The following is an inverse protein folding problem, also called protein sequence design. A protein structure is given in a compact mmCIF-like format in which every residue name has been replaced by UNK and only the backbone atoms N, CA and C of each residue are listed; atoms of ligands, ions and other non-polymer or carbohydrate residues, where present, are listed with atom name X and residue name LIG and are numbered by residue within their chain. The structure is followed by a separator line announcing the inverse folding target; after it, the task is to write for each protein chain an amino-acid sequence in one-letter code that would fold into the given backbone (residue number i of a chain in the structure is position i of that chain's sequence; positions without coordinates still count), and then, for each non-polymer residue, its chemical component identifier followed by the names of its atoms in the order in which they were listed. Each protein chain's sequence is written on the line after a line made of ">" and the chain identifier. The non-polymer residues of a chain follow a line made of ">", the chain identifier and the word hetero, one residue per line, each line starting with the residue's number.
data_IF_686982053167
#
_entry.id   IF_686982053167
#
_cell.length_a   1.000
_cell.length_b   1.000
_cell.length_c   1.000
_cell.angle_alpha   90.00
_cell.angle_beta   90.00
_cell.angle_gamma   90.00
#
_symmetry.space_group_name_H-M   'P 1'
#
loop_
_entity.id
_entity.type
_entity.pdbx_description
1 polymer ?
#
# COMPACT_ATOMS: atom_id res chain seq x y z
N UNK A 1 -10.00 46.04 31.16
CA UNK A 1 -9.39 45.79 32.38
C UNK A 1 -8.34 44.79 33.29
N UNK A 2 -7.39 45.51 33.51
CA UNK A 2 -6.16 44.92 34.14
C UNK A 2 -6.35 43.50 34.78
N UNK A 3 -5.00 42.88 34.83
CA UNK A 3 -4.68 42.30 35.63
C UNK A 3 -4.41 40.75 35.58
N UNK A 4 -3.48 40.41 35.58
CA UNK A 4 -2.05 40.20 36.29
C UNK A 4 -0.89 39.14 35.86
N UNK A 5 0.22 39.45 36.06
CA UNK A 5 1.80 38.65 36.26
C UNK A 5 1.79 37.85 37.34
N UNK A 6 2.25 36.11 37.12
CA UNK A 6 2.37 35.44 38.02
C UNK A 6 3.90 34.84 37.19
N UNK A 7 4.64 35.14 37.85
CA UNK A 7 6.20 34.22 37.82
C UNK A 7 6.15 32.88 38.22
N UNK A 8 7.23 31.93 37.92
CA UNK A 8 8.12 31.08 38.64
C UNK A 8 9.42 31.38 38.53
N UNK A 9 10.61 31.40 39.69
CA UNK A 9 11.59 31.14 39.95
C UNK A 9 11.91 30.26 40.20
N UNK A 10 12.92 29.40 40.06
CA UNK A 10 13.83 28.08 40.76
C UNK A 10 13.83 27.04 40.02
N UNK A 11 15.02 26.56 39.27
CA UNK A 11 15.03 25.04 39.26
C UNK A 11 16.46 24.98 39.97
N UNK A 12 16.67 23.37 40.46
CA UNK A 12 18.01 22.96 41.25
C UNK A 12 19.31 22.46 40.19
N UNK A 13 20.37 22.81 40.68
CA UNK A 13 21.40 22.20 40.45
C UNK A 13 21.50 20.47 39.96
N UNK A 14 21.47 20.12 39.15
CA UNK A 14 22.35 18.73 39.02
C UNK A 14 22.83 18.63 37.42
N UNK A 15 23.36 19.51 37.02
CA UNK A 15 24.61 19.12 35.79
C UNK A 15 25.90 19.47 35.45
N UNK A 16 26.94 18.68 36.44
CA UNK A 16 28.29 18.60 36.25
C UNK A 16 28.39 17.16 36.47
N UNK A 17 28.59 16.37 35.41
CA UNK A 17 29.29 15.04 35.22
C UNK A 17 29.30 14.81 33.71
N UNK A 18 29.17 15.59 32.39
CA UNK A 18 29.33 14.94 31.41
C UNK A 18 30.35 15.70 30.32
N UNK A 19 31.10 16.47 30.92
CA UNK A 19 31.75 17.84 30.24
C UNK A 19 33.05 17.07 29.74
N UNK A 20 33.45 15.83 30.62
CA UNK A 20 34.59 15.05 29.60
C UNK A 20 34.65 13.62 28.87
N UNK A 21 33.53 12.82 28.70
CA UNK A 21 33.18 12.38 28.03
C UNK A 21 33.33 12.66 26.43
N UNK A 22 32.45 13.72 26.34
CA UNK A 22 32.32 14.44 25.01
C UNK A 22 33.66 14.76 24.69
N UNK A 23 34.67 15.08 25.24
CA UNK A 23 36.20 15.84 24.16
C UNK A 23 37.05 14.52 23.64
N UNK A 24 36.55 12.95 24.54
CA UNK A 24 37.44 12.09 24.20
C UNK A 24 36.59 11.65 22.51
N UNK A 25 35.34 11.64 22.27
CA UNK A 25 34.65 11.14 21.60
C UNK A 25 35.22 11.38 20.24
N UNK A 26 35.32 12.99 20.16
CA UNK A 26 35.38 14.11 19.37
C UNK A 26 36.82 13.98 18.89
N UNK A 27 37.76 13.49 19.61
CA UNK A 27 39.29 13.19 19.32
C UNK A 27 39.23 12.14 18.23
N UNK A 28 38.43 10.83 18.51
CA UNK A 28 38.81 9.45 18.61
C UNK A 28 37.88 9.71 16.63
N UNK A 29 37.33 10.53 16.86
CA UNK A 29 36.09 10.73 15.40
C UNK A 29 37.62 11.19 14.32
N UNK A 30 38.28 11.98 14.68
CA UNK A 30 39.23 13.07 13.74
C UNK A 30 40.21 12.09 13.55
N UNK A 31 40.81 10.63 14.36
CA UNK A 31 41.95 10.08 13.81
C UNK A 31 41.24 8.86 12.46
N UNK A 32 39.89 8.66 12.46
CA UNK A 32 39.63 7.53 11.89
C UNK A 32 39.64 8.72 10.22
N UNK A 33 38.80 9.74 10.20
CA UNK A 33 39.26 10.48 9.03
C UNK A 33 39.99 10.98 8.01
N UNK A 34 41.34 11.12 9.65
CA UNK A 34 42.72 10.62 8.55
C UNK A 34 43.24 9.47 7.80
N UNK A 35 43.19 8.53 8.63
CA UNK A 35 43.71 7.10 8.05
C UNK A 35 42.79 6.69 7.02
N UNK A 36 41.54 6.73 6.45
CA UNK A 36 40.65 7.07 5.17
C UNK A 36 41.03 7.79 4.45
N UNK A 37 41.89 9.03 4.03
CA UNK A 37 42.36 9.49 3.20
C UNK A 37 43.80 9.02 2.64
N UNK A 38 44.19 7.70 3.52
CA UNK A 38 45.70 7.30 2.87
C UNK A 38 45.45 5.87 1.86
N UNK A 39 44.43 5.46 2.27
CA UNK A 39 44.50 4.19 1.21
C UNK A 39 43.63 4.15 0.01
N UNK A 40 43.19 5.19 -1.06
CA UNK A 40 42.49 5.52 -2.22
C UNK A 40 43.31 6.08 -3.36
N UNK A 41 44.81 6.00 -2.72
CA UNK A 41 45.69 5.76 -4.04
C UNK A 41 46.63 4.63 -4.33
N UNK A 42 46.79 4.15 -5.52
CA UNK A 42 47.09 3.30 -5.86
C UNK A 42 46.38 2.17 -6.11
N UNK A 43 45.79 1.94 -7.20
CA UNK A 43 46.31 0.60 -7.96
C UNK A 43 45.30 0.64 -9.61
N UNK A 44 45.94 1.46 -11.03
CA UNK A 44 45.50 0.90 -12.63
C UNK A 44 46.38 -0.21 -12.29
N UNK A 45 45.98 -1.48 -12.99
CA UNK A 45 46.64 -0.87 -15.07
C UNK A 45 45.84 -1.39 -15.92
N UNK A 46 45.10 -1.58 -17.26
CA UNK A 46 45.25 -1.62 -17.73
C UNK A 46 44.41 -2.38 -19.12
N UNK A 47 43.79 -2.22 -20.18
CA UNK A 47 43.34 -2.45 -20.83
C UNK A 47 43.86 -3.69 -21.48
N UNK A 48 42.48 -4.48 -22.18
CA UNK A 48 42.66 -5.00 -23.79
C UNK A 48 41.52 -5.17 -24.54
N UNK A 49 41.54 -4.61 -25.46
CA UNK A 49 40.38 -4.63 -26.88
C UNK A 49 40.27 -6.23 -27.56
N UNK A 50 39.33 -6.58 -27.99
CA UNK A 50 39.02 -7.48 -29.25
C UNK A 50 37.70 -7.17 -29.76
N UNK A 51 37.25 -6.98 -31.15
CA UNK A 51 36.45 -6.51 -31.78
C UNK A 51 35.67 -7.70 -32.26
N UNK A 52 34.55 -7.74 -32.82
CA UNK A 52 33.56 -8.10 -34.02
C UNK A 52 33.29 -10.08 -34.11
N UNK A 53 31.71 -9.83 -34.30
CA UNK A 53 30.34 -10.39 -34.94
C UNK A 53 30.97 -11.95 -35.84
N UNK A 54 29.58 -12.28 -36.25
CA UNK A 54 28.44 -12.69 -35.93
C UNK A 54 27.88 -14.20 -36.62
N UNK A 55 27.81 -14.84 -35.79
CA UNK A 55 26.38 -16.32 -37.28
C UNK A 55 25.93 -17.54 -36.59
N UNK A 56 24.63 -17.65 -37.08
CA UNK A 56 24.18 -18.86 -37.49
C UNK A 56 23.02 -19.82 -35.83
N UNK A 57 21.98 -20.07 -37.01
CA UNK A 57 21.09 -20.46 -36.50
C UNK A 57 21.16 -21.60 -37.32
N UNK A 58 20.95 -23.42 -36.99
CA UNK A 58 19.89 -23.74 -37.21
C UNK A 58 18.63 -24.02 -36.20
N UNK A 59 17.27 -24.11 -36.64
CA UNK A 59 16.72 -25.09 -37.40
C UNK A 59 15.93 -26.21 -37.14
N UNK A 60 14.33 -26.29 -37.14
CA UNK A 60 13.22 -27.13 -35.78
C UNK A 60 13.25 -28.29 -36.89
N UNK A 61 12.63 -29.53 -36.17
CA UNK A 61 11.70 -30.17 -36.92
C UNK A 61 10.65 -30.12 -35.58
N UNK A 62 8.91 -30.05 -36.18
CA UNK A 62 8.00 -30.18 -37.12
C UNK A 62 7.22 -31.79 -36.73
N UNK A 63 6.34 -31.76 -36.12
CA UNK A 63 5.15 -32.88 -35.78
C UNK A 63 4.72 -33.96 -35.48
N UNK A 64 3.99 -34.29 -34.36
CA UNK A 64 2.94 -35.69 -34.91
C UNK A 64 2.30 -35.34 -33.34
N UNK A 65 1.34 -35.08 -33.00
CA UNK A 65 -0.18 -36.14 -33.15
C UNK A 65 -0.53 -36.85 -32.25
N UNK A 66 -1.37 -36.71 -31.35
CA UNK A 66 -2.37 -37.97 -31.13
C UNK A 66 -2.79 -37.15 -29.33
N UNK A 67 -4.19 -37.41 -29.38
CA UNK A 67 -5.20 -37.03 -28.36
C UNK A 67 -5.68 -38.43 -28.62
N UNK A 68 -6.64 -39.19 -27.28
CA UNK A 68 -8.10 -38.97 -26.84
C UNK A 68 -8.17 -39.29 -25.56
N UNK A 69 -8.83 -38.60 -25.03
CA UNK A 69 -9.97 -38.72 -24.07
C UNK A 69 -9.62 -39.84 -22.66
N UNK A 70 -10.43 -39.48 -21.59
CA UNK A 70 -11.54 -39.82 -20.85
C UNK A 70 -11.25 -39.33 -19.19
N UNK A 71 -12.36 -39.35 -19.12
CA UNK A 71 -12.81 -39.00 -17.81
C UNK A 71 -13.32 -40.15 -16.60
N UNK A 72 -13.64 -39.81 -15.50
CA UNK A 72 -14.96 -40.61 -15.11
C UNK A 72 -15.58 -39.44 -14.00
N UNK A 73 -17.11 -39.40 -13.73
CA UNK A 73 -17.60 -38.94 -12.36
C UNK A 73 -17.51 -39.95 -12.12
N UNK A 74 -18.05 -39.65 -10.10
CA UNK A 74 -18.76 -40.52 -9.21
C UNK A 74 -19.82 -39.79 -8.71
N UNK A 75 -20.81 -40.01 -8.61
CA UNK A 75 -22.37 -39.58 -7.72
C UNK A 75 -22.42 -39.59 -6.23
N UNK A 76 -23.29 -38.66 -5.68
CA UNK A 76 -23.83 -38.60 -4.93
C UNK A 76 -24.35 -39.34 -4.23
N UNK A 77 -24.37 -39.61 -2.75
CA UNK A 77 -25.93 -40.58 -2.03
C UNK A 77 -25.85 -39.81 -0.44
N UNK A 78 -27.36 -39.17 -0.66
CA UNK A 78 -28.25 -38.85 0.79
C UNK A 78 -28.86 -39.69 0.89
N UNK A 79 -28.52 -39.55 2.62
CA UNK A 79 -29.73 -40.46 3.28
C UNK A 79 -29.89 -39.67 4.91
N UNK A 80 -31.27 -39.81 5.58
CA UNK A 80 -31.03 -38.95 6.53
C UNK A 80 -31.92 -39.67 7.80
N UNK A 81 -31.98 -39.15 9.40
CA UNK A 81 -32.50 -38.65 10.29
C UNK A 81 -32.18 -39.00 11.31
N UNK A 82 -32.48 -38.22 12.53
CA UNK A 82 -32.60 -38.93 14.30
C UNK A 82 -32.31 -37.53 14.92
N UNK A 83 -33.39 -36.26 15.41
CA UNK A 83 -33.01 -35.21 16.59
C UNK A 83 -33.13 -36.23 18.07
N UNK A 84 -32.82 -35.68 18.69
CA UNK A 84 -33.18 -34.85 19.96
C UNK A 84 -32.85 -33.53 20.10
N UNK A 85 -33.18 -32.09 20.61
CA UNK A 85 -33.22 -31.37 21.15
C UNK A 85 -33.77 -31.27 22.15
N UNK A 86 -33.70 -30.06 23.67
CA UNK A 86 -32.55 -29.18 23.79
C UNK A 86 -31.91 -29.16 25.09
N UNK A 87 -30.80 -28.82 25.10
CA UNK A 87 -30.52 -28.03 26.50
C UNK A 87 -29.49 -26.63 25.93
N UNK A 88 -29.57 -25.92 26.33
CA UNK A 88 -29.76 -24.26 26.45
C UNK A 88 -28.12 -24.08 26.55
N UNK A 89 -27.37 -23.24 25.77
CA UNK A 89 -26.56 -22.11 25.52
C UNK A 89 -25.79 -22.10 24.02
N UNK A 90 -26.67 -21.11 23.74
CA UNK A 90 -25.79 -20.49 22.53
C UNK A 90 -24.79 -20.07 22.87
N UNK A 91 -23.60 -20.27 22.20
CA UNK A 91 -22.16 -19.70 21.82
C UNK A 91 -22.77 -17.82 20.78
N UNK A 92 -22.43 -17.04 21.79
CA UNK A 92 -22.52 -15.86 20.68
C UNK A 92 -21.60 -15.89 19.91
N UNK A 93 -22.16 -16.02 18.67
CA UNK A 93 -21.59 -16.34 17.09
C UNK A 93 -21.28 -14.47 16.66
N UNK A 94 -19.89 -14.41 16.79
CA UNK A 94 -19.26 -13.06 16.66
C UNK A 94 -19.49 -13.02 14.79
N UNK A 95 -20.69 -12.65 14.19
CA UNK A 95 -20.84 -13.09 13.22
C UNK A 95 -20.16 -11.99 12.24
N UNK A 96 -19.34 -10.57 12.36
CA UNK A 96 -18.99 -9.68 11.68
C UNK A 96 -17.11 -9.29 11.33
N UNK A 97 -16.67 -10.49 11.64
CA UNK A 97 -15.33 -11.17 11.65
C UNK A 97 -15.16 -11.92 10.87
N UNK A 98 -14.87 -12.73 9.42
CA UNK A 98 -14.48 -13.48 9.09
C UNK A 98 -12.83 -13.52 9.05
N UNK A 99 -12.07 -13.43 10.08
CA UNK A 99 -11.20 -13.62 10.54
C UNK A 99 -11.03 -15.06 10.44
N UNK A 100 -10.50 -15.77 9.55
CA UNK A 100 -9.80 -17.05 9.71
C UNK A 100 -9.11 -16.82 10.98
N UNK A 101 -9.63 -17.98 11.85
CA UNK A 101 -8.57 -18.07 13.43
C UNK A 101 -7.14 -17.43 13.45
N UNK A 102 -6.32 -17.30 12.39
CA UNK A 102 -5.74 -16.82 11.63
C UNK A 102 -4.51 -15.71 12.19
N UNK A 103 -3.75 -15.75 13.22
CA UNK A 103 -3.53 -14.40 12.93
C UNK A 103 -2.29 -14.00 12.88
N UNK A 104 -1.95 -13.24 11.72
CA UNK A 104 -0.58 -12.40 11.29
C UNK A 104 -0.27 -11.20 12.41
N UNK A 105 1.15 -10.89 12.98
CA UNK A 105 1.38 -10.03 13.60
C UNK A 105 1.26 -8.97 12.44
N UNK A 106 0.09 -8.18 12.67
CA UNK A 106 0.24 -6.85 12.04
C UNK A 106 0.68 -5.62 12.53
N UNK A 107 1.73 -4.87 13.24
CA UNK A 107 1.69 -3.65 13.19
C UNK A 107 0.85 -2.58 13.32
N UNK A 108 -0.05 -1.85 13.82
CA UNK A 108 -0.14 -0.78 13.96
C UNK A 108 0.24 0.86 13.89
N UNK A 109 1.73 0.73 14.81
CA UNK A 109 2.10 1.45 14.51
C UNK A 109 3.14 1.68 14.14
N UNK A 110 3.47 3.09 13.52
CA UNK A 110 4.60 4.08 12.80
C UNK A 110 5.93 3.28 12.82
N UNK A 111 6.53 2.98 14.14
CA UNK A 111 7.43 2.77 14.93
C UNK A 111 7.92 1.38 14.92
N UNK A 112 6.60 0.21 14.33
CA UNK A 112 6.93 -1.18 13.96
C UNK A 112 8.12 -1.84 13.31
N UNK A 113 8.80 -2.57 13.65
CA UNK A 113 10.09 -3.55 13.30
C UNK A 113 9.88 -3.81 12.03
N UNK A 114 8.72 -3.97 11.45
CA UNK A 114 7.75 -4.15 10.24
C UNK A 114 6.46 -4.69 10.30
N UNK A 115 6.10 -4.97 9.23
CA UNK A 115 4.63 -5.21 8.16
C UNK A 115 4.33 -6.17 7.39
N UNK A 116 3.75 -7.29 7.69
CA UNK A 116 3.21 -8.38 7.14
C UNK A 116 2.94 -7.88 5.67
N UNK A 117 3.33 -8.74 5.29
CA UNK A 117 3.16 -8.17 3.21
C UNK A 117 1.98 -9.51 2.67
N UNK A 118 2.81 -10.43 2.81
CA UNK A 118 2.05 -11.54 2.22
C UNK A 118 2.48 -13.06 2.48
N UNK A 119 1.30 -14.29 2.15
CA UNK A 119 1.90 -15.37 2.35
C UNK A 119 2.76 -16.01 0.83
N UNK A 120 3.78 -16.01 0.76
CA UNK A 120 4.54 -16.26 -0.88
C UNK A 120 5.24 -18.04 -0.49
N UNK A 121 5.02 -18.50 -1.86
CA UNK A 121 5.89 -20.15 -2.16
C UNK A 121 7.07 -20.08 -1.55
N UNK A 122 7.31 -21.03 -0.76
CA UNK A 122 8.52 -21.38 -0.84
C UNK A 122 9.53 -21.43 -1.78
N UNK A 123 10.30 -20.65 -2.26
CA UNK A 123 11.45 -21.73 -3.38
C UNK A 123 11.24 -22.92 -2.94
N UNK A 124 11.53 -23.63 -4.49
CA UNK A 124 11.71 -25.48 -4.22
C UNK A 124 13.49 -25.54 -3.77
N UNK A 125 13.98 -26.22 -2.87
CA UNK A 125 15.53 -26.93 -2.76
C UNK A 125 15.95 -26.97 -3.96
N UNK A 126 15.33 -27.24 -5.07
CA UNK A 126 16.21 -27.31 -6.47
C UNK A 126 16.67 -26.01 -6.77
N UNK A 127 15.72 -24.72 -6.48
CA UNK A 127 16.44 -23.56 -7.27
C UNK A 127 16.99 -22.73 -6.30
N UNK A 128 17.90 -22.66 -6.50
CA UNK A 128 19.09 -21.58 -5.63
C UNK A 128 18.12 -20.30 -5.17
N UNK A 129 18.16 -19.98 -3.69
CA UNK A 129 17.67 -18.90 -2.94
C UNK A 129 17.63 -17.27 -3.61
N UNK A 130 19.44 -17.63 -4.24
CA UNK A 130 20.06 -16.68 -4.76
C UNK A 130 19.92 -16.03 -5.89
N UNK A 131 19.20 -16.93 -6.85
CA UNK A 131 18.23 -16.45 -7.93
C UNK A 131 17.50 -15.70 -8.01
N UNK A 132 16.62 -15.85 -7.26
CA UNK A 132 15.57 -15.13 -6.76
C UNK A 132 15.70 -13.77 -5.89
N UNK A 133 16.52 -13.56 -5.35
CA UNK A 133 16.59 -12.94 -4.08
C UNK A 133 18.40 -12.73 -3.52
N UNK A 134 18.48 -11.92 -2.86
CA UNK A 134 20.00 -11.57 -2.62
C UNK A 134 20.23 -12.18 -0.72
N UNK A 135 19.67 -12.70 -0.21
CA UNK A 135 19.82 -13.35 1.05
C UNK A 135 19.23 -14.74 1.05
N UNK A 136 19.28 -15.72 1.72
CA UNK A 136 18.79 -16.53 2.70
C UNK A 136 18.59 -16.94 4.00
N UNK A 137 18.56 -18.60 4.33
CA UNK A 137 18.00 -18.45 5.89
C UNK A 137 19.40 -18.10 6.80
N UNK A 138 18.99 -17.82 7.81
CA UNK A 138 19.98 -16.67 8.97
C UNK A 138 19.51 -17.87 10.10
N UNK A 139 18.51 -17.83 10.45
CA UNK A 139 18.39 -19.03 11.77
C UNK A 139 17.03 -19.69 11.47
N UNK A 140 17.63 -21.11 12.78
CA UNK A 140 16.74 -22.07 12.55
C UNK A 140 16.91 -22.59 13.89
N UNK A 141 14.99 -22.31 14.92
CA UNK A 141 14.78 -22.04 16.10
C UNK A 141 13.76 -22.34 16.29
N UNK A 142 13.46 -23.75 17.43
CA UNK A 142 12.30 -23.97 18.01
C UNK A 142 11.64 -23.08 18.97
N UNK A 143 12.18 -21.78 19.57
CA UNK A 143 11.59 -20.77 19.65
C UNK A 143 11.40 -19.45 18.78
N UNK A 144 11.81 -19.68 17.55
CA UNK A 144 11.11 -18.41 16.68
C UNK A 144 10.16 -17.58 16.68
N UNK A 145 10.27 -16.11 16.74
CA UNK A 145 8.69 -15.50 16.81
C UNK A 145 9.14 -14.50 15.62
N UNK A 146 7.82 -14.03 15.09
CA UNK A 146 7.96 -12.50 13.99
C UNK A 146 9.35 -11.75 14.28
N UNK A 147 8.56 -11.14 15.87
CA UNK A 147 9.73 -9.85 16.26
C UNK A 147 11.01 -10.47 16.25
N UNK A 148 11.65 -11.30 16.69
CA UNK A 148 13.03 -11.98 16.30
C UNK A 148 13.76 -12.01 15.34
N UNK A 149 12.68 -12.33 13.93
CA UNK A 149 13.18 -12.64 13.06
C UNK A 149 13.06 -11.33 12.38
N UNK A 150 12.39 -10.40 12.41
CA UNK A 150 12.26 -9.06 11.87
C UNK A 150 13.56 -8.48 12.33
N UNK A 151 13.60 -8.27 13.49
CA UNK A 151 15.24 -7.75 14.42
C UNK A 151 16.11 -7.93 13.58
N UNK A 152 16.36 -9.97 13.53
CA UNK A 152 17.37 -10.23 12.93
C UNK A 152 17.91 -9.82 11.35
N UNK A 153 16.71 -9.43 10.81
CA UNK A 153 16.70 -9.14 9.61
C UNK A 153 16.98 -7.66 9.51
N UNK A 154 16.95 -6.45 9.90
CA UNK A 154 17.09 -5.31 10.28
C UNK A 154 18.46 -5.38 10.63
N UNK A 155 18.82 -5.69 11.36
CA UNK A 155 20.33 -5.77 12.07
C UNK A 155 21.35 -6.24 11.03
N UNK A 156 20.80 -7.04 10.18
CA UNK A 156 21.60 -7.69 9.03
C UNK A 156 21.60 -6.88 7.64
N UNK A 157 20.76 -5.66 7.60
CA UNK A 157 20.27 -4.86 6.69
C UNK A 157 19.10 -5.12 5.31
N UNK A 158 18.91 -6.54 5.56
CA UNK A 158 17.57 -6.97 4.53
C UNK A 158 16.35 -6.33 5.07
N UNK A 159 16.03 -5.91 3.33
CA UNK A 159 14.66 -4.92 3.35
C UNK A 159 13.36 -6.09 3.32
N UNK A 160 13.44 -7.23 3.60
CA UNK A 160 12.09 -8.00 3.84
C UNK A 160 12.77 -9.28 5.00
N UNK A 161 11.94 -9.71 5.53
CA UNK A 161 12.11 -11.18 6.68
C UNK A 161 11.23 -11.81 6.30
N UNK A 162 11.38 -13.67 5.77
CA UNK A 162 10.70 -14.36 5.87
C UNK A 162 9.99 -15.78 7.12
N UNK A 163 9.81 -15.96 6.96
CA UNK A 163 9.23 -16.58 8.38
C UNK A 163 8.79 -18.38 7.50
N UNK A 164 9.53 -19.40 7.81
CA UNK A 164 8.71 -20.77 7.14
C UNK A 164 9.04 -21.81 8.37
N UNK A 165 7.96 -22.79 8.03
CA UNK A 165 7.57 -23.53 8.92
C UNK A 165 7.85 -23.39 10.85
N UNK A 166 7.05 -22.71 11.22
CA UNK A 166 7.10 -21.88 12.47
C UNK A 166 8.31 -22.29 12.92
N UNK A 167 10.01 -21.91 12.67
CA UNK A 167 11.02 -22.03 13.14
C UNK A 167 12.16 -21.21 11.89
N UNK A 168 11.88 -20.95 11.04
CA UNK A 168 13.17 -20.82 10.28
C UNK A 168 12.56 -19.48 9.95
N UNK A 169 14.22 -18.70 9.80
CA UNK A 169 13.75 -16.92 9.64
C UNK A 169 14.97 -16.60 8.72
N UNK A 170 14.27 -16.29 7.04
CA UNK A 170 15.22 -15.66 5.89
C UNK A 170 14.84 -14.54 6.34
N UNK A 171 16.67 -13.75 5.60
CA UNK A 171 16.66 -12.39 5.34
C UNK A 171 16.51 -12.00 4.02
N UNK A 172 16.26 -10.98 3.34
CA UNK A 172 16.38 -10.69 1.76
C UNK A 172 16.19 -9.96 1.28
N UNK A 173 16.64 -9.55 0.62
CA UNK A 173 15.89 -8.20 -0.79
C UNK A 173 15.81 -9.14 -1.89
N UNK A 174 14.24 -8.37 -2.65
CA UNK A 174 13.86 -8.96 -3.94
C UNK A 174 14.98 -8.41 -4.91
N UNK A 175 15.26 -9.71 -5.96
CA UNK A 175 15.81 -9.37 -6.86
C UNK A 175 14.85 -8.99 -8.08
N UNK A 176 14.77 -8.05 -8.88
CA UNK A 176 13.92 -8.03 -10.24
C UNK A 176 12.85 -7.71 -10.50
N UNK A 177 12.41 -8.37 -11.43
CA UNK A 177 10.77 -8.39 -11.04
C UNK A 177 10.11 -9.67 -11.11
N UNK A 178 11.03 -10.72 -10.79
CA UNK A 178 10.52 -12.28 -10.27
C UNK A 178 10.50 -12.52 -8.88
N UNK A 179 9.11 -13.27 -9.12
CA UNK A 179 8.83 -14.39 -8.16
C UNK A 179 8.15 -13.71 -6.57
N UNK A 180 8.29 -13.09 -6.08
CA UNK A 180 8.14 -12.36 -4.59
C UNK A 180 6.65 -11.88 -4.29
N UNK A 181 6.29 -12.06 -5.87
CA UNK A 181 5.04 -11.03 -6.18
C UNK A 181 3.90 -12.29 -6.24
N UNK A 182 4.07 -13.05 -6.56
CA UNK A 182 3.03 -14.63 -6.26
C UNK A 182 2.80 -14.51 -5.12
N UNK A 183 1.82 -13.58 -4.45
CA UNK A 183 0.99 -13.71 -3.18
C UNK A 183 0.06 -14.94 -3.53
N UNK A 184 -0.04 -15.35 -2.52
CA UNK A 184 -1.18 -16.22 -1.72
C UNK A 184 -2.05 -16.04 -0.98
N UNK A 185 -3.29 -17.00 -0.64
CA UNK A 185 -3.80 -16.87 0.43
C UNK A 185 -3.12 -16.69 0.97
N UNK A 186 -3.75 -15.98 2.64
CA UNK A 186 -2.57 -16.27 3.62
C UNK A 186 -3.34 -17.35 4.51
N UNK A 187 -3.97 -18.19 4.40
CA UNK A 187 -4.69 -19.56 4.58
C UNK A 187 -3.17 -20.72 4.21
N UNK A 188 -2.98 -20.31 3.44
CA UNK A 188 -1.37 -21.03 3.58
C UNK A 188 -0.41 -21.00 3.98
N UNK A 189 -0.47 -19.90 4.91
CA UNK A 189 0.45 -19.51 5.80
C UNK A 189 0.38 -20.08 7.59
N UNK A 190 -0.07 -21.47 7.57
CA UNK A 190 -1.02 -21.81 8.91
C UNK A 190 -0.09 -22.51 9.61
N UNK A 191 1.13 -22.21 9.97
CA UNK A 191 1.91 -22.92 10.11
C UNK A 191 2.08 -22.42 11.89
N UNK A 192 1.93 -22.09 13.53
CA UNK A 192 2.02 -21.34 14.03
C UNK A 192 3.45 -21.08 14.71
N UNK A 193 4.06 -19.92 14.85
CA UNK A 193 5.42 -19.55 15.45
C UNK A 193 6.18 -20.58 16.50
N UNK A 194 7.14 -21.06 16.63
CA UNK A 194 7.34 -22.14 17.79
C UNK A 194 7.65 -21.31 18.97
N UNK A 195 8.29 -20.15 19.07
CA UNK A 195 7.97 -18.68 20.51
C UNK A 195 6.68 -17.92 20.68
N UNK A 196 5.93 -18.26 19.82
CA UNK A 196 4.56 -17.43 19.81
C UNK A 196 3.49 -18.18 19.22
N UNK A 197 3.19 -19.15 19.67
CA UNK A 197 2.01 -19.90 18.82
C UNK A 197 0.71 -19.13 18.55
N UNK A 198 0.68 -18.14 19.13
CA UNK A 198 -0.35 -17.54 18.91
C UNK A 198 -0.54 -16.91 17.21
N UNK A 199 0.57 -16.40 16.28
CA UNK A 199 0.55 -16.10 15.26
C UNK A 199 1.22 -16.89 14.48
N UNK A 200 1.50 -16.78 13.12
CA UNK A 200 1.71 -17.87 12.39
C UNK A 200 2.80 -17.49 11.19
N UNK A 201 3.81 -18.59 11.28
CA UNK A 201 5.80 -18.04 11.20
C UNK A 201 5.18 -19.31 9.77
N UNK A 202 4.56 -18.98 8.37
CA UNK A 202 4.59 -19.79 7.08
C UNK A 202 3.93 -20.82 7.35
N UNK A 203 3.70 -21.31 6.36
CA UNK A 203 3.56 -23.28 5.93
C UNK A 203 4.69 -23.85 5.69
N UNK A 204 4.29 -25.17 5.10
CA UNK A 204 5.30 -26.38 4.90
C UNK A 204 5.64 -25.79 3.49
N UNK A 205 5.01 -25.00 2.46
CA UNK A 205 5.92 -24.69 1.82
C UNK A 205 5.59 -23.25 1.01
N UNK A 206 5.06 -22.66 1.71
CA UNK A 206 4.63 -21.34 2.17
C UNK A 206 5.70 -20.60 2.91
N UNK A 207 5.75 -19.23 2.76
CA UNK A 207 6.67 -18.28 3.91
C UNK A 207 5.74 -17.26 3.84
N UNK A 208 5.72 -16.58 5.25
CA UNK A 208 4.49 -15.57 6.02
C UNK A 208 6.35 -14.31 5.34
N UNK A 209 5.52 -13.46 4.58
CA UNK A 209 6.76 -12.59 4.72
C UNK A 209 6.39 -10.78 5.08
N UNK A 210 7.28 -10.29 5.24
CA UNK A 210 7.32 -9.22 6.36
C UNK A 210 8.37 -8.40 5.73
N UNK A 211 7.91 -6.68 5.51
CA UNK A 211 8.50 -5.58 4.92
C UNK A 211 9.54 -5.48 6.35
N UNK A 212 10.87 -5.01 6.02
CA UNK A 212 11.15 -4.54 7.56
C UNK A 212 11.40 -3.09 7.47
N UNK A 213 11.64 -2.47 8.78
CA UNK A 213 11.95 -0.87 8.77
C UNK A 213 12.98 -0.38 8.05
N UNK A 214 13.47 -1.19 7.11
CA UNK A 214 14.98 -0.97 6.58
C UNK A 214 15.05 -0.50 5.05
N UNK A 215 14.88 0.86 4.86
CA UNK A 215 14.67 1.03 3.29
C UNK A 215 15.70 0.68 2.09
N UNK A 216 14.47 0.48 1.41
CA UNK A 216 15.05 -0.11 -0.05
C UNK A 216 15.36 1.27 -0.80
N UNK A 217 16.68 0.83 -1.10
CA UNK A 217 17.87 2.07 -1.68
C UNK A 217 17.28 2.52 -3.22
N UNK A 218 15.97 1.50 -3.94
CA UNK A 218 15.85 1.81 -4.87
C UNK A 218 14.99 3.32 -5.56
N UNK A 219 14.15 2.88 -4.21
CA UNK A 219 13.39 4.12 -3.69
C UNK A 219 13.00 4.76 -2.57
N UNK A 220 14.04 4.85 -1.91
CA UNK A 220 13.97 5.32 -0.52
C UNK A 220 14.09 6.68 -0.52
N UNK A 221 14.35 7.11 -1.55
CA UNK A 221 15.22 8.85 -1.45
C UNK A 221 14.01 9.59 -2.21
N UNK A 222 13.11 10.72 -1.10
CA UNK A 222 12.00 11.03 -1.95
C UNK A 222 12.49 12.71 -1.40
N UNK A 223 12.28 13.30 -2.45
CA UNK A 223 12.44 14.92 -1.76
C UNK A 223 11.55 16.11 -2.48
N UNK A 224 11.96 17.10 -2.38
CA UNK A 224 11.07 18.66 -3.07
C UNK A 224 11.84 19.18 -4.43
N UNK A 225 11.49 19.53 -4.93
CA UNK A 225 12.16 20.09 -6.62
C UNK A 225 12.08 21.50 -6.24
N UNK A 226 13.11 22.21 -6.83
CA UNK A 226 13.51 23.57 -6.54
C UNK A 226 11.79 24.40 -6.51
N UNK A 227 11.73 25.50 -5.86
CA UNK A 227 10.55 26.79 -6.24
C UNK A 227 10.61 26.98 -7.69
N UNK A 228 9.11 26.48 -8.35
CA UNK A 228 8.87 27.50 -9.17
C UNK A 228 8.61 25.93 -10.42
N UNK A 229 9.67 24.94 -10.19
CA UNK A 229 10.42 23.75 -11.40
C UNK A 229 9.30 22.82 -11.44
N UNK A 230 7.76 23.05 -11.08
CA UNK A 230 6.98 22.05 -11.42
C UNK A 230 5.75 22.70 -12.11
N UNK A 231 5.24 22.22 -13.01
CA UNK A 231 3.86 21.88 -13.20
C UNK A 231 2.54 22.16 -12.47
N UNK A 232 1.61 22.84 -11.64
CA UNK A 232 0.70 22.56 -10.84
C UNK A 232 -0.18 21.38 -11.76
N UNK A 233 0.26 20.13 -11.12
CA UNK A 233 -1.07 19.33 -11.53
C UNK A 233 -1.43 18.48 -10.37
N UNK A 234 -3.06 18.23 -10.47
CA UNK A 234 -3.91 17.82 -9.70
C UNK A 234 -4.02 16.39 -9.34
N UNK A 235 -4.15 15.95 -8.60
CA UNK A 235 -4.50 14.28 -8.13
C UNK A 235 -5.91 14.29 -7.42
N UNK A 236 -6.80 14.62 -8.40
CA UNK A 236 -8.15 14.89 -8.01
C UNK A 236 -8.91 13.92 -7.71
N UNK A 237 -9.59 13.37 -7.11
CA UNK A 237 -11.01 12.82 -6.98
C UNK A 237 -11.88 12.70 -6.04
N UNK A 238 -12.88 12.10 -5.35
CA UNK A 238 -13.74 12.11 -4.29
C UNK A 238 -12.83 11.09 -3.42
N UNK A 239 -13.39 11.86 -1.87
CA UNK A 239 -13.13 10.73 -1.37
C UNK A 239 -12.45 9.49 -0.55
N UNK A 240 -12.10 8.80 -0.70
CA UNK A 240 -12.12 7.45 -0.59
C UNK A 240 -11.15 6.82 -1.44
N UNK A 241 -11.30 7.43 -2.79
CA UNK A 241 -11.01 6.63 -3.88
C UNK A 241 -9.72 6.34 -3.84
N UNK A 242 -8.81 6.03 -2.82
CA UNK A 242 -7.26 5.89 -3.07
C UNK A 242 -6.43 6.94 -2.65
N UNK A 243 -6.97 8.03 -2.50
CA UNK A 243 -5.45 9.20 -3.05
C UNK A 243 -3.92 8.51 -1.79
N UNK A 244 -4.37 8.31 -0.51
CA UNK A 244 -2.90 8.27 0.42
C UNK A 244 -2.33 7.08 -0.36
N UNK A 245 -2.50 5.77 -1.35
CA UNK A 245 -1.97 5.34 -1.80
C UNK A 245 -1.38 5.76 -3.12
N UNK A 246 -2.24 5.85 -3.84
CA UNK A 246 -1.64 7.16 -5.29
C UNK A 246 -0.83 7.89 -4.91
N UNK A 247 -0.86 8.63 -3.41
CA UNK A 247 0.56 9.95 -3.28
C UNK A 247 1.50 8.84 -3.18
N UNK A 248 1.56 7.73 -2.20
CA UNK A 248 2.41 7.06 -1.88
C UNK A 248 3.13 6.20 -3.10
N UNK A 249 2.71 5.71 -3.86
CA UNK A 249 3.18 5.05 -5.04
C UNK A 249 3.84 6.14 -6.08
N UNK A 250 3.00 7.35 -6.10
CA UNK A 250 3.81 8.09 -6.86
C UNK A 250 5.17 8.88 -6.33
N UNK A 251 5.20 9.29 -4.38
CA UNK A 251 6.08 9.51 -3.92
C UNK A 251 7.21 8.65 -3.84
N UNK A 252 7.03 7.07 -3.94
CA UNK A 252 8.22 6.57 -4.40
C UNK A 252 8.72 6.13 -5.69
N UNK A 253 7.68 5.76 -6.22
CA UNK A 253 8.21 6.32 -8.07
C UNK A 253 8.48 7.12 -8.80
N UNK A 254 8.53 8.45 -8.27
CA UNK A 254 9.27 9.79 -8.58
C UNK A 254 10.06 10.40 -7.79
N UNK A 255 10.34 9.71 -6.93
CA UNK A 255 11.08 10.59 -5.66
C UNK A 255 10.90 11.87 -5.37
N UNK A 256 9.36 12.35 -5.86
CA UNK A 256 9.41 13.67 -5.24
C UNK A 256 8.25 13.48 -4.49
N UNK A 257 7.88 14.44 -3.57
CA UNK A 257 7.06 14.80 -2.61
C UNK A 257 5.60 15.24 -3.57
N UNK A 258 4.47 14.52 -2.80
CA UNK A 258 3.02 15.27 -3.25
C UNK A 258 2.68 16.22 -2.15
N UNK A 259 1.97 17.48 -2.60
CA UNK A 259 1.32 18.33 -2.11
C UNK A 259 -0.16 18.31 -1.76
N UNK A 260 -1.07 19.17 -1.06
CA UNK A 260 -2.02 18.95 -0.72
C UNK A 260 -2.96 20.56 -0.67
N UNK A 261 -4.10 20.56 -1.28
CA UNK A 261 -4.57 22.40 -1.33
C UNK A 261 -5.03 22.36 0.14
N UNK A 262 -5.31 21.54 0.76
CA UNK A 262 -5.22 21.48 2.06
C UNK A 262 -4.05 21.86 3.28
N UNK A 263 -3.20 22.33 2.43
CA UNK A 263 -1.69 22.28 3.30
C UNK A 263 -1.47 22.71 4.68
N UNK A 264 -2.95 24.34 4.87
CA UNK A 264 -2.47 24.62 6.39
C UNK A 264 -3.03 23.37 7.32
N UNK A 265 -3.76 22.55 6.98
CA UNK A 265 -4.23 21.86 7.67
C UNK A 265 -3.78 20.54 7.75
N UNK A 266 -3.12 20.06 6.76
CA UNK A 266 -1.58 19.28 6.81
C UNK A 266 -0.50 19.33 7.86
N UNK A 267 -0.22 20.76 7.48
CA UNK A 267 0.96 21.14 8.60
C UNK A 267 1.04 21.06 9.77
N UNK A 268 -0.36 21.15 10.40
CA UNK A 268 -1.01 21.26 11.85
C UNK A 268 -1.00 19.73 12.33
N UNK A 269 -1.08 18.49 11.20
CA UNK A 269 -1.52 16.90 11.38
C UNK A 269 0.25 16.33 11.74
N UNK A 270 0.77 16.23 12.64
CA UNK A 270 1.60 15.59 13.06
C UNK A 270 2.05 14.16 12.73
N UNK A 271 0.96 13.56 12.30
CA UNK A 271 0.92 12.47 11.06
C UNK A 271 1.05 12.86 9.72
N UNK A 272 0.69 13.77 8.90
CA UNK A 272 0.73 14.17 7.70
C UNK A 272 2.21 14.58 7.36
N UNK A 273 3.33 15.61 8.46
CA UNK A 273 4.62 15.92 8.87
C UNK A 273 5.91 14.25 8.35
N UNK A 274 4.66 13.26 8.78
CA UNK A 274 5.67 11.96 8.92
C UNK A 274 5.40 11.41 7.69
N UNK A 275 4.07 11.25 6.95
CA UNK A 275 3.47 10.40 5.44
C UNK A 275 3.43 11.31 4.52
N UNK A 276 3.53 12.57 4.65
CA UNK A 276 3.21 13.37 3.06
C UNK A 276 3.52 14.55 3.76
N UNK A 277 5.44 14.93 3.97
CA UNK A 277 6.07 16.06 4.18
C UNK A 277 5.49 17.26 2.79
N UNK A 278 5.61 16.93 1.64
CA UNK A 278 5.22 17.68 1.01
C UNK A 278 3.76 18.53 0.91
N UNK A 279 2.78 17.49 2.19
CA UNK A 279 1.51 18.06 2.63
C UNK A 279 1.08 19.49 3.19
N UNK A 280 2.59 19.88 3.86
CA UNK A 280 2.62 20.64 4.71
C UNK A 280 2.96 21.88 4.45
N UNK A 281 3.75 22.31 2.83
CA UNK A 281 4.20 22.93 2.08
C UNK A 281 3.13 23.68 1.31
N UNK A 282 3.16 24.71 1.37
CA UNK A 282 2.05 25.80 0.16
C UNK A 282 2.22 25.61 -1.32
N UNK A 283 1.25 24.41 -1.83
CA UNK A 283 1.20 24.03 -3.16
C UNK A 283 1.64 24.89 -4.39
N UNK A 284 1.26 26.16 -4.14
CA UNK A 284 1.37 27.30 -4.97
C UNK A 284 2.72 27.73 -5.24
N UNK A 285 3.78 27.17 -3.99
CA UNK A 285 5.42 26.83 -4.35
C UNK A 285 5.82 26.51 -5.92
N UNK A 286 4.85 25.26 -6.36
CA UNK A 286 5.68 24.57 -7.52
C UNK A 286 6.60 23.95 -7.44
N UNK A 287 6.44 23.24 -5.75
CA UNK A 287 7.73 22.18 -5.40
C UNK A 287 7.36 20.94 -5.74
N UNK A 288 6.20 20.36 -5.43
CA UNK A 288 5.60 19.04 -5.17
C UNK A 288 5.23 18.36 -6.85
N UNK A 289 5.45 17.22 -6.71
CA UNK A 289 5.08 16.87 -8.24
C UNK A 289 3.65 16.71 -8.44
N UNK A 290 2.73 16.31 -7.63
CA UNK A 290 1.08 16.34 -7.94
C UNK A 290 0.30 17.17 -6.63
N UNK A 291 -0.55 17.72 -7.04
CA UNK A 291 -1.13 18.42 -5.45
C UNK A 291 -2.89 17.37 -5.02
N UNK A 292 -2.66 16.81 -4.35
CA UNK A 292 -4.16 16.39 -3.65
C UNK A 292 -5.01 17.50 -3.82
N UNK A 293 -6.38 16.90 -4.36
CA UNK A 293 -7.33 17.71 -3.85
C UNK A 293 -8.99 16.48 -4.29
N UNK A 294 -9.90 17.34 -2.97
CA UNK A 294 -11.64 17.04 -2.98
C UNK A 294 -12.10 17.75 -3.92
N UNK A 295 -11.62 19.46 -4.37
CA UNK A 295 -12.28 20.07 -4.58
C UNK A 295 -13.01 20.37 -6.58
N UNK A 296 -14.17 20.39 -6.70
CA UNK A 296 -14.51 20.41 -7.75
C UNK A 296 -15.56 21.49 -8.69
N UNK A 297 -15.18 22.78 -8.15
CA UNK A 297 -15.56 23.64 -8.70
C UNK A 297 -14.79 24.26 -10.28
N UNK A 298 -15.34 25.30 -10.97
CA UNK A 298 -14.41 25.33 -12.30
C UNK A 298 -13.59 26.31 -11.96
N UNK A 299 -13.58 26.98 -11.08
CA UNK A 299 -12.56 28.29 -10.73
C UNK A 299 -11.18 27.51 -10.16
N UNK A 300 -11.19 26.78 -8.88
CA UNK A 300 -10.14 25.96 -8.80
C UNK A 300 -9.67 24.60 -9.40
N UNK A 301 -10.66 23.69 -10.40
CA UNK A 301 -10.30 23.18 -11.46
C UNK A 301 -9.47 23.61 -12.53
N UNK A 302 -9.28 25.65 -13.13
CA UNK A 302 -8.61 25.99 -13.96
C UNK A 302 -7.57 26.61 -13.47
N UNK A 303 -6.91 26.66 -12.48
CA UNK A 303 -5.82 26.72 -11.36
C UNK A 303 -4.95 25.77 -12.04
N UNK A 304 -5.37 24.76 -12.49
CA UNK A 304 -4.20 23.57 -12.67
C UNK A 304 -4.04 23.24 -13.82
N UNK A 305 -2.70 22.98 -14.09
CA UNK A 305 -1.94 22.81 -15.64
C UNK A 305 -2.86 21.46 -16.26
N UNK A 306 -3.08 20.30 -15.24
CA UNK A 306 -3.33 19.47 -16.05
C UNK A 306 -4.06 18.53 -14.69
N UNK A 307 -4.68 17.34 -14.26
CA UNK A 307 -4.97 16.62 -13.43
C UNK A 307 -5.09 15.20 -13.78
N UNK A 308 -4.66 14.39 -12.99
CA UNK A 308 -5.02 12.94 -12.63
C UNK A 308 -6.03 12.93 -12.14
N UNK A 309 -6.97 12.54 -12.64
CA UNK A 309 -8.63 11.89 -12.01
C UNK A 309 -8.58 10.49 -11.70
N UNK A 310 -8.35 10.19 -10.17
CA UNK A 310 -8.98 8.92 -9.23
C UNK A 310 -10.29 8.69 -9.34
N UNK A 311 -10.79 7.75 -10.11
CA UNK A 311 -12.13 7.70 -9.91
C UNK A 311 -12.36 6.30 -9.10
N UNK A 312 -13.16 5.44 -8.43
CA UNK A 312 -13.38 4.51 -7.89
C UNK A 312 -15.01 4.02 -7.31
N UNK A 313 -15.12 3.15 -7.60
CA UNK A 313 -16.97 2.20 -7.22
C UNK A 313 -17.13 3.31 -5.95
N UNK A 314 -18.32 3.90 -6.58
CA UNK A 314 -18.94 5.03 -5.65
C UNK A 314 -19.61 3.49 -4.40
N UNK A 315 -20.02 2.54 -4.67
CA UNK A 315 -20.67 1.84 -3.52
C UNK A 315 -19.90 1.75 -2.63
N UNK A 316 -18.32 0.96 -3.64
CA UNK A 316 -17.00 1.05 -2.40
C UNK A 316 -16.67 2.25 -1.57
N UNK A 317 -16.91 3.53 -2.15
CA UNK A 317 -15.95 4.80 -1.78
C UNK A 317 -17.28 5.24 -1.00
N UNK A 318 -18.53 5.47 -1.10
CA UNK A 318 -18.90 6.13 0.00
C UNK A 318 -19.30 4.94 1.68
N UNK A 319 -19.54 3.89 1.40
CA UNK A 319 -19.33 2.56 2.61
C UNK A 319 -18.23 3.06 3.55
N UNK A 320 -16.57 3.20 2.37
CA UNK A 320 -15.28 3.70 3.39
C UNK A 320 -15.04 4.95 4.13
N UNK A 321 -16.33 5.93 3.37
CA UNK A 321 -16.49 7.09 3.71
C UNK A 321 -16.96 6.90 5.62
N UNK A 322 -18.33 6.64 5.44
CA UNK A 322 -18.93 6.16 6.86
C UNK A 322 -18.07 5.33 8.03
N UNK A 323 -17.41 4.57 7.06
CA UNK A 323 -16.19 3.82 8.33
C UNK A 323 -15.26 4.91 8.32
N UNK A 324 -14.77 5.80 7.66
CA UNK A 324 -13.51 6.94 8.20
C UNK A 324 -14.12 7.49 9.20
N UNK A 325 -15.85 8.43 8.98
CA UNK A 325 -16.28 9.14 9.62
C UNK A 325 -16.67 8.61 11.17
N UNK A 326 -17.62 7.58 11.20
CA UNK A 326 -17.89 6.86 12.31
C UNK A 326 -16.82 6.73 13.41
N UNK A 327 -15.92 5.56 12.62
CA UNK A 327 -14.85 5.27 13.33
C UNK A 327 -13.50 5.85 13.90
N UNK A 328 -13.52 6.73 12.80
CA UNK A 328 -12.14 7.51 12.85
C UNK A 328 -12.41 8.51 13.87
N UNK A 329 -12.94 9.13 13.08
CA UNK A 329 -14.14 11.02 13.59
C UNK A 329 -14.75 11.02 15.01
N UNK A 330 -15.18 9.55 15.10
CA UNK A 330 -15.95 9.98 16.31
C UNK A 330 -16.51 8.34 17.22
N UNK A 331 -14.95 7.94 16.80
CA UNK A 331 -14.42 6.32 17.58
C UNK A 331 -15.86 5.51 17.97
N UNK A 332 -16.20 5.35 16.71
CA UNK A 332 -17.41 4.24 17.39
C UNK A 332 -17.07 2.76 16.83
N UNK A 333 -17.12 2.12 17.43
CA UNK A 333 -17.18 0.40 16.70
C UNK A 333 -17.60 0.09 15.35
N UNK A 334 -17.11 -0.90 15.35
CA UNK A 334 -17.42 -1.73 13.62
C UNK A 334 -18.62 -1.79 13.95
N UNK A 335 -19.50 -2.42 15.06
CA UNK A 335 -20.63 -3.07 14.99
C UNK A 335 -21.42 -1.59 14.91
N UNK A 336 -21.56 -0.66 15.32
CA UNK A 336 -22.32 0.33 15.46
C UNK A 336 -22.20 1.39 13.94
N UNK A 337 -21.19 0.92 13.46
CA UNK A 337 -21.11 2.05 12.25
C UNK A 337 -22.04 0.75 11.26
N UNK A 338 -21.46 -0.40 11.78
CA UNK A 338 -23.12 -1.28 10.44
C UNK A 338 -24.43 -0.96 10.46
N UNK A 339 -24.47 -0.95 12.04
CA UNK A 339 -26.23 -0.22 12.38
C UNK A 339 -26.26 0.75 11.75
N UNK A 340 -25.28 2.11 11.46
CA UNK A 340 -25.79 2.97 10.91
C UNK A 340 -26.30 2.74 9.41
N UNK A 341 -25.90 1.69 8.41
CA UNK A 341 -26.48 1.47 7.52
C UNK A 341 -28.11 1.31 7.21
N UNK A 342 -28.45 0.98 8.28
CA UNK A 342 -29.96 0.64 8.67
C UNK A 342 -30.72 2.24 8.91
N UNK A 343 -29.83 2.88 9.13
CA UNK A 343 -30.22 4.28 9.37
C UNK A 343 -31.05 5.30 8.28
N UNK A 344 -32.11 6.18 8.49
CA UNK A 344 -32.78 7.25 7.81
C UNK A 344 -31.41 8.34 7.25
N UNK A 345 -30.21 8.49 8.49
CA UNK A 345 -29.06 9.80 8.11
C UNK A 345 -28.59 8.87 6.93
N UNK A 346 -28.29 7.27 6.87
CA UNK A 346 -27.32 7.06 5.54
C UNK A 346 -28.20 6.90 4.13
N UNK A 347 -29.55 6.75 4.00
CA UNK A 347 -30.37 7.05 3.13
C UNK A 347 -29.90 8.57 2.21
N UNK A 348 -29.84 9.32 3.30
CA UNK A 348 -29.93 11.01 3.06
C UNK A 348 -28.46 11.30 2.93
N UNK A 349 -27.69 10.66 3.22
CA UNK A 349 -26.20 10.83 3.16
C UNK A 349 -25.42 10.23 1.68
N UNK A 350 -25.97 9.00 1.72
CA UNK A 350 -25.83 7.95 0.53
C UNK A 350 -26.02 9.19 -0.90
N UNK A 351 -27.36 9.57 -0.68
CA UNK A 351 -28.14 10.07 -1.97
C UNK A 351 -26.91 11.51 -2.30
N UNK A 352 -26.83 12.16 -1.20
CA UNK A 352 -26.29 13.47 -1.29
C UNK A 352 -24.31 12.87 -2.12
N UNK A 353 -24.19 12.12 -1.46
CA UNK A 353 -22.58 11.66 -1.93
C UNK A 353 -22.32 11.05 -3.15
N UNK A 354 -23.59 10.40 -3.75
CA UNK A 354 -23.49 9.71 -4.88
C UNK A 354 -23.59 10.51 -6.12
N UNK A 355 -24.45 12.13 -5.81
CA UNK A 355 -24.06 13.36 -6.43
C UNK A 355 -23.10 13.97 -6.61
N UNK A 356 -22.37 14.51 -5.29
CA UNK A 356 -21.06 14.57 -4.92
C UNK A 356 -19.86 13.92 -5.73
N UNK A 357 -20.52 12.41 -5.70
CA UNK A 357 -19.47 11.88 -6.51
C UNK A 357 -19.27 11.72 -7.57
N UNK A 358 -20.43 12.06 -8.48
CA UNK A 358 -20.57 12.09 -10.01
C UNK A 358 -20.14 13.33 -10.68
N UNK A 359 -20.56 14.80 -9.78
CA UNK A 359 -20.00 15.69 -9.68
C UNK A 359 -18.67 16.23 -9.89
N UNK A 360 -17.97 15.58 -9.08
CA UNK A 360 -16.29 15.51 -8.70
C UNK A 360 -15.67 15.22 -9.93
N UNK A 361 -16.26 13.74 -10.18
CA UNK A 361 -15.69 12.89 -11.59
C UNK A 361 -16.32 14.12 -13.03
N UNK A 362 -17.17 14.58 -13.15
CA UNK A 362 -17.76 14.66 -14.56
C UNK A 362 -17.11 16.69 -14.24
N UNK A 363 -17.20 17.38 -12.90
CA UNK A 363 -16.24 18.48 -13.21
C UNK A 363 -15.05 18.32 -13.72
N UNK A 364 -14.22 17.37 -13.42
CA UNK A 364 -13.00 17.49 -13.82
C UNK A 364 -12.47 16.93 -14.86
N UNK A 365 -13.27 16.30 -15.65
CA UNK A 365 -13.53 15.40 -17.07
C UNK A 365 -13.64 16.98 -18.08
N UNK A 366 -14.74 17.54 -17.59
CA UNK A 366 -15.30 18.87 -18.58
C UNK A 366 -14.34 19.44 -18.66
N UNK A 367 -13.65 19.86 -17.45
CA UNK A 367 -12.93 21.66 -17.06
C UNK A 367 -11.78 20.85 -17.55
N UNK A 368 -10.98 20.22 -17.18
CA UNK A 368 -9.47 19.53 -17.43
C UNK A 368 -8.96 20.16 -18.78
N UNK A 369 -8.17 20.74 -19.35
CA UNK A 369 -7.07 21.42 -20.11
C UNK A 369 -6.17 19.95 -20.63
N UNK A 370 -6.19 19.28 -19.16
CA UNK A 370 -5.03 18.02 -19.75
C UNK A 370 -5.37 17.03 -18.28
N UNK A 371 -5.17 15.86 -19.02
CA UNK A 371 -6.25 14.74 -17.94
C UNK A 371 -5.97 13.49 -18.37
N UNK A 372 -6.12 12.96 -17.41
CA UNK A 372 -5.23 11.08 -17.37
C UNK A 372 -6.42 10.34 -16.20
N UNK A 373 -7.10 10.09 -17.11
CA UNK A 373 -7.75 9.32 -15.96
C UNK A 373 -7.58 7.69 -15.19
N UNK A 374 -7.29 7.93 -14.15
CA UNK A 374 -6.94 6.64 -13.29
C UNK A 374 -8.29 5.90 -12.80
N UNK A 375 -8.51 4.29 -12.94
CA UNK A 375 -9.49 3.63 -12.32
C UNK A 375 -8.92 3.23 -10.92
N UNK A 376 -9.33 3.05 -9.95
CA UNK A 376 -9.11 2.54 -8.49
C UNK A 376 -8.51 1.00 -8.95
N UNK A 377 -9.69 0.24 -9.24
CA UNK A 377 -9.84 -0.98 -9.42
C UNK A 377 -8.60 -1.36 -10.53
N UNK A 378 -8.12 -0.96 -11.45
CA UNK A 378 -7.51 -1.04 -12.60
C UNK A 378 -6.18 -0.76 -11.68
N UNK A 379 -6.13 0.09 -10.51
CA UNK A 379 -4.39 0.57 -10.19
C UNK A 379 -4.71 -0.75 -9.27
N UNK A 380 -5.67 -1.39 -8.42
CA UNK A 380 -5.35 -2.55 -7.85
C UNK A 380 -5.16 -3.37 -8.34
N UNK A 381 -5.51 -3.83 -9.82
CA UNK A 381 -5.38 -5.02 -10.93
C UNK A 381 -4.07 -4.89 -11.54
N UNK A 382 -3.51 -4.02 -11.89
CA UNK A 382 -2.23 -3.89 -12.49
C UNK A 382 -1.15 -2.40 -11.83
N UNK A 383 -1.16 -2.59 -10.98
CA UNK A 383 -0.38 -1.56 -10.24
C UNK A 383 0.69 -1.56 -11.17
N UNK A 384 1.58 -1.57 -11.35
CA UNK A 384 3.13 -1.29 -12.54
C UNK A 384 2.35 -0.70 -13.70
N UNK A 385 1.50 -1.19 -14.36
CA UNK A 385 1.41 -0.07 -15.16
C UNK A 385 0.38 0.52 -15.22
N UNK A 386 -0.69 0.97 -14.34
CA UNK A 386 -0.92 2.37 -13.91
C UNK A 386 -0.36 2.71 -13.32
N UNK A 387 0.48 2.71 -12.40
CA UNK A 387 1.98 3.91 -12.26
C UNK A 387 2.60 4.63 -13.39
N UNK A 388 2.98 3.19 -14.13
CA UNK A 388 3.95 4.01 -15.34
C UNK A 388 3.19 5.18 -16.01
N UNK A 389 1.80 4.51 -16.50
CA UNK A 389 0.69 5.63 -16.65
C UNK A 389 0.88 6.78 -16.45
N UNK A 390 0.55 6.92 -14.95
CA UNK A 390 0.47 8.67 -14.21
C UNK A 390 2.18 8.79 -14.03
N UNK A 391 3.28 8.09 -13.98
CA UNK A 391 4.55 8.98 -14.02
C UNK A 391 4.93 9.15 -15.15
N UNK A 392 4.28 8.77 -16.19
CA UNK A 392 4.64 9.16 -17.82
C UNK A 392 3.87 10.87 -17.84
N UNK A 393 2.64 10.74 -17.61
CA UNK A 393 1.89 11.79 -17.15
C UNK A 393 2.28 13.30 -16.68
N UNK A 394 3.27 12.40 -15.63
CA UNK A 394 3.87 13.29 -14.63
C UNK A 394 5.20 14.29 -15.35
N UNK A 395 5.40 13.17 -16.48
CA UNK A 395 6.67 13.86 -16.96
C UNK A 395 7.81 14.52 -16.54
N UNK A 396 7.90 13.29 -15.15
CA UNK A 396 9.45 12.47 -14.66
C UNK A 396 9.48 11.70 -15.26
N UNK A 397 11.06 11.56 -15.64
CA UNK A 397 11.65 10.71 -15.98
C UNK A 397 12.34 9.13 -14.96
N UNK A 398 11.73 8.39 -14.95
CA UNK A 398 12.16 7.03 -13.48
C UNK A 398 12.52 5.86 -14.50
N UNK A 399 13.15 5.42 -13.56
CA UNK A 399 13.91 4.13 -13.50
C UNK A 399 12.66 2.92 -13.82
N UNK A 400 12.51 2.15 -14.20
CA UNK A 400 12.04 0.91 -14.13
C UNK A 400 11.97 0.53 -12.76
N UNK A 401 13.26 0.49 -11.99
CA UNK A 401 13.12 -0.30 -10.77
C UNK A 401 12.68 0.38 -9.69
N UNK A 402 12.62 1.49 -9.71
CA UNK A 402 12.08 2.38 -9.28
C UNK A 402 10.72 2.59 -8.80
N UNK A 403 9.87 1.94 -10.09
CA UNK A 403 8.46 1.50 -10.25
C UNK A 403 8.22 0.50 -9.48
N UNK A 404 8.82 -0.70 -9.77
CA UNK A 404 9.14 -1.81 -9.01
C UNK A 404 9.20 -2.15 -7.60
N UNK A 405 10.24 -0.83 -6.93
CA UNK A 405 9.98 -0.57 -5.74
C UNK A 405 9.18 -0.17 -5.05
N UNK A 406 8.38 0.79 -5.80
CA UNK A 406 7.41 1.50 -5.50
C UNK A 406 6.08 0.83 -5.18
N UNK A 407 6.05 -0.26 -6.13
CA UNK A 407 4.69 -1.02 -5.95
C UNK A 407 4.92 -2.00 -4.93
N UNK A 408 6.30 -2.59 -4.38
CA UNK A 408 6.46 -3.57 -3.64
C UNK A 408 6.77 -3.26 -2.09
N UNK A 409 7.02 -1.49 -2.12
CA UNK A 409 6.65 -0.60 -0.75
C UNK A 409 5.33 -0.78 -0.56
N UNK A 410 4.52 -0.23 -1.66
CA UNK A 410 3.13 -0.36 -1.34
C UNK A 410 1.85 -1.11 -1.82
N UNK A 411 2.01 -2.36 -2.15
CA UNK A 411 1.55 -3.28 -2.90
C UNK A 411 0.11 -3.29 -2.51
N UNK A 412 -0.65 -3.58 -3.74
CA UNK A 412 -2.36 -2.91 -3.87
C UNK A 412 -3.37 -4.14 -2.85
N UNK A 413 -4.24 -3.94 -2.00
CA UNK A 413 -4.56 -4.81 -1.23
C UNK A 413 -5.44 -6.17 -1.65
N UNK A 414 -5.75 -5.89 -3.36
CA UNK A 414 -5.73 -7.24 -3.69
C UNK A 414 -4.52 -7.90 -4.23
N UNK A 415 -3.49 -7.87 -4.12
CA UNK A 415 -2.42 -8.58 -4.11
C UNK A 415 -2.25 -9.06 -2.85
N UNK A 416 -2.24 -8.74 -2.31
CA UNK A 416 -1.85 -9.09 -0.42
C UNK A 416 -2.71 -9.88 -0.16
N UNK A 417 -4.28 -9.30 -0.24
CA UNK A 417 -5.04 -10.03 0.13
C UNK A 417 -5.99 -8.99 1.56
N UNK A 418 -4.45 -8.13 1.78
CA UNK A 418 -4.40 -7.00 3.13
C UNK A 418 -4.76 -5.76 2.68
N UNK A 419 -5.73 -5.41 3.03
CA UNK A 419 -5.77 -3.80 3.32
C UNK A 419 -4.99 -2.93 3.78
N UNK A 420 -3.75 -2.84 3.84
CA UNK A 420 -2.97 -2.13 4.58
C UNK A 420 -3.38 -0.98 4.66
N UNK A 421 -3.04 0.00 5.83
CA UNK A 421 -3.59 1.15 6.28
C UNK A 421 -2.37 1.27 6.92
N UNK A 422 -2.17 2.73 6.92
CA UNK A 422 -0.87 3.71 7.47
C UNK A 422 -0.90 3.15 9.13
N UNK A 423 -1.86 2.98 9.48
CA UNK A 423 -2.13 2.48 10.77
C UNK A 423 -2.67 1.21 11.45
N UNK A 424 -2.01 0.17 10.46
CA UNK A 424 -2.33 -1.41 10.81
C UNK A 424 -3.37 -1.77 9.97
N UNK A 425 -3.89 -2.79 10.19
CA UNK A 425 -5.56 -3.57 9.08
C UNK A 425 -6.35 -2.56 9.14
N UNK A 426 -7.03 -2.16 7.96
CA UNK A 426 -8.07 -1.90 7.55
C UNK A 426 -8.77 -3.04 7.45
N UNK A 427 -9.46 -3.36 8.42
CA UNK A 427 -9.99 -4.83 8.66
C UNK A 427 -11.09 -4.68 7.54
N UNK A 428 -11.16 -5.27 6.69
CA UNK A 428 -11.91 -5.48 5.45
C UNK A 428 -13.10 -5.62 6.10
N UNK A 429 -14.62 -4.81 6.12
CA UNK A 429 -15.56 -4.28 7.07
C UNK A 429 -15.98 -5.15 5.85
N UNK A 430 -16.76 -6.74 5.62
CA UNK A 430 -17.78 -6.96 4.87
C UNK A 430 -18.81 -7.01 5.26
N UNK A 431 -19.33 -6.28 4.47
CA UNK A 431 -20.99 -6.16 4.58
C UNK A 431 -21.72 -7.17 4.28
N UNK A 432 -22.52 -7.79 4.95
CA UNK A 432 -23.23 -9.33 4.82
C UNK A 432 -24.14 -8.68 3.67
N UNK A 433 -25.05 -7.73 3.72
CA UNK A 433 -25.83 -6.99 3.29
C UNK A 433 -25.80 -5.98 1.89
N UNK A 434 -26.59 -5.57 1.04
CA UNK A 434 -26.36 -4.39 0.24
C UNK A 434 -26.86 -3.35 1.80
N UNK A 435 -26.00 -2.46 1.63
CA UNK A 435 -26.52 -1.41 2.41
C UNK A 435 -27.44 -0.24 1.66
N UNK A 436 -27.69 -0.60 0.32
CA UNK A 436 -28.03 0.65 -0.34
C UNK A 436 -29.54 0.51 -0.52
N UNK A 437 -30.70 1.29 -0.37
CA UNK A 437 -31.84 0.91 -0.43
C UNK A 437 -32.28 0.91 -2.60
N UNK A 438 -33.62 0.68 -2.90
CA UNK A 438 -33.36 0.21 -3.80
C UNK A 438 -33.75 1.26 -4.70
N UNK A 439 -34.37 2.43 -4.36
CA UNK A 439 -34.41 4.21 -5.08
C UNK A 439 -33.02 4.78 -4.92
N UNK A 440 -31.96 4.48 -3.56
CA UNK A 440 -30.69 5.00 -3.49
C UNK A 440 -30.16 4.40 -4.70
N UNK A 441 -29.95 2.48 -4.55
CA UNK A 441 -29.26 1.97 -5.42
C UNK A 441 -29.87 2.85 -7.16
N UNK A 442 -30.61 2.92 -7.27
CA UNK A 442 -30.94 3.32 -9.05
C UNK A 442 -30.23 4.63 -8.73
N UNK A 443 -30.53 5.43 -8.06
CA UNK A 443 -29.67 6.96 -8.19
C UNK A 443 -28.01 6.63 -8.52
N UNK A 444 -27.37 6.00 -7.70
CA UNK A 444 -25.81 5.70 -7.95
C UNK A 444 -25.65 4.98 -9.46
N UNK A 445 -26.78 4.51 -9.84
CA UNK A 445 -26.65 3.54 -11.47
C UNK A 445 -26.30 4.79 -12.49
N UNK A 446 -27.53 5.51 -12.36
CA UNK A 446 -27.83 6.52 -12.65
C UNK A 446 -26.57 7.55 -12.99
N UNK A 447 -26.00 8.10 -11.70
CA UNK A 447 -24.61 8.55 -11.54
C UNK A 447 -23.46 7.96 -12.42
N UNK A 448 -23.56 6.98 -12.32
CA UNK A 448 -22.52 5.74 -12.94
C UNK A 448 -22.39 6.12 -14.69
N UNK A 449 -23.62 5.56 -14.46
CA UNK A 449 -23.84 5.36 -16.33
C UNK A 449 -23.69 6.74 -16.85
N UNK A 450 -23.92 8.28 -15.97
CA UNK A 450 -23.58 9.62 -16.43
C UNK A 450 -22.20 9.29 -16.39
N UNK A 451 -21.32 9.35 -15.65
CA UNK A 451 -19.56 9.73 -15.68
C UNK A 451 -19.60 8.72 -16.73
N UNK A 452 -19.38 7.66 -16.86
CA UNK A 452 -19.28 6.59 -18.10
C UNK A 452 -19.78 7.13 -19.85
N UNK A 453 -20.62 7.77 -19.50
CA UNK A 453 -20.82 8.59 -21.04
C UNK A 453 -20.43 9.83 -20.92
N UNK A 454 -19.58 10.42 -19.95
CA UNK A 454 -18.91 11.72 -20.27
C UNK A 454 -17.31 11.33 -20.62
N UNK A 455 -17.18 10.16 -20.08
CA UNK A 455 -15.81 9.97 -20.11
C UNK A 455 -15.77 9.19 -21.53
N UNK A 456 -16.79 8.86 -22.17
CA UNK A 456 -16.91 8.03 -23.86
C UNK A 456 -16.91 9.18 -24.40
N UNK A 457 -17.79 10.29 -24.41
CA UNK A 457 -17.46 11.52 -25.18
C UNK A 457 -16.64 12.43 -25.07
N UNK A 458 -15.32 11.96 -24.31
CA UNK A 458 -14.24 13.24 -23.70
C UNK A 458 -12.79 12.26 -24.31
N UNK A 459 -13.26 10.88 -25.06
CA UNK A 459 -12.58 9.75 -25.68
C UNK A 459 -11.50 9.31 -24.34
N UNK A 460 -11.80 9.23 -23.21
CA UNK A 460 -11.34 8.79 -22.35
C UNK A 460 -11.64 6.68 -21.68
N UNK A 461 -10.64 6.65 -21.23
CA UNK A 461 -11.24 4.96 -21.24
C UNK A 461 -12.25 4.93 -20.16
N UNK A 462 -13.31 4.17 -20.40
CA UNK A 462 -14.34 4.00 -19.69
C UNK A 462 -14.32 3.52 -18.21
N UNK A 463 -15.51 3.37 -17.38
CA UNK A 463 -15.28 2.67 -16.40
C UNK A 463 -15.00 1.53 -16.38
N UNK A 464 -14.34 0.66 -15.29
CA UNK A 464 -14.15 -0.95 -15.62
C UNK A 464 -16.17 -2.11 -15.17
N UNK A 465 -15.71 -3.01 -15.34
CA UNK A 465 -16.58 -3.83 -15.29
C UNK A 465 -17.50 -3.92 -14.19
N UNK A 466 -15.88 -3.93 -13.31
CA UNK A 466 -16.48 -4.09 -11.70
C UNK A 466 -17.92 -2.65 -11.18
N UNK A 467 -17.81 -1.66 -12.16
CA UNK A 467 -18.85 -0.86 -11.95
C UNK A 467 -20.27 -0.82 -12.60
N UNK A 468 -20.17 -2.19 -13.60
CA UNK A 468 -21.63 -2.45 -14.06
C UNK A 468 -22.86 -2.64 -12.93
N UNK A 469 -23.87 -2.26 -12.99
CA UNK A 469 -25.30 -2.69 -12.42
C UNK A 469 -25.44 -3.92 -12.23
N UNK A 470 -25.18 -4.99 -12.81
CA UNK A 470 -25.62 -6.37 -12.78
C UNK A 470 -24.33 -6.95 -11.91
N UNK A 471 -23.71 -6.30 -11.55
CA UNK A 471 -22.32 -7.13 -10.48
C UNK A 471 -22.79 -7.27 -9.13
N UNK A 472 -23.69 -6.25 -8.36
CA UNK A 472 -24.14 -6.49 -7.47
C UNK A 472 -25.33 -7.24 -7.27
#
# INVERSE_FOLDING_TARGET
>A
MRYDMLGFRHLPARMFRYKGLLLIIFALCALSFYFGRYLHNHDEPNTLQAEKSPGDRPALPAKLANEPQDLPQVREQVMSRGRPRPLTSQPAVNHFVSALNKTWMTWTDINSPGVYRACVPRPRDSVSMSEVVTGGLVEKSSMMTITHCLNSCIALGFTYAALSRGAECFCTDVKGESALLSYKDSALCDIPCGGEPRYHCGGRDYMSLYRTSVPDSRCSRIKLKPKGSMPLIALASYPRSGNTWTRQLIERGTGFLTGSVHWKHEKEMAISSKIFPGGNIDYQTRQTVCVKSHLSDTAHIKTFEGAILLIRNPYSALVAEIFRRLMLDQEKSAEETVKYFDSPEWRHFAENQAQSWRNMAVQWITNSHRILVSHYENLQENTYEELAKIVRFLDVPVQTQRILCAIQEYPSSKATGVSLGNHGRKTRVYLTKDPFPPDVRKLVDENIKQVNTTLIEYKLNPLPRDYSVDVF
#
